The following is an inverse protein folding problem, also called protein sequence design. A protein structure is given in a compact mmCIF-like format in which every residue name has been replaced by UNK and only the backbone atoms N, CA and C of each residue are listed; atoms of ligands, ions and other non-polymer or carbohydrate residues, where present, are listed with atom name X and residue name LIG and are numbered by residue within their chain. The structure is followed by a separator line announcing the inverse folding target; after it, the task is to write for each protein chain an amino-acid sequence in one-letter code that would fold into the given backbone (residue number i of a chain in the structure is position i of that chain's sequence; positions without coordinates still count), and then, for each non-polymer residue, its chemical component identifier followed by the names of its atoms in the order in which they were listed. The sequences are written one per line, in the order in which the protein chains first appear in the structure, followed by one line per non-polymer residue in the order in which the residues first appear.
data_IF_181385061018
#
_entry.id   IF_181385061018
#
_cell.length_a   1.000
_cell.length_b   1.000
_cell.length_c   1.000
_cell.angle_alpha   90.00
_cell.angle_beta   90.00
_cell.angle_gamma   90.00
#
_symmetry.space_group_name_H-M   'P 1'
#
loop_
_entity.id
_entity.type
_entity.pdbx_description
1 polymer ?
#
# COMPACT_ATOMS: atom_id res chain seq x y z
N UNK A 1 -43.52 52.84 52.38
CA UNK A 1 -43.59 51.23 52.80
C UNK A 1 -42.39 50.70 51.66
N UNK A 2 -40.84 49.66 52.61
CA UNK A 2 -40.95 49.51 53.79
C UNK A 2 -39.83 48.60 53.63
N UNK A 3 -38.44 49.06 54.67
CA UNK A 3 -37.66 47.93 55.31
C UNK A 3 -37.12 46.92 54.29
N UNK A 4 -35.66 46.23 53.53
CA UNK A 4 -34.57 46.60 54.14
C UNK A 4 -34.69 45.60 55.64
N UNK A 5 -33.78 44.50 55.05
CA UNK A 5 -33.35 43.88 56.58
C UNK A 5 -31.76 42.94 56.22
N UNK A 6 -30.93 43.37 56.60
CA UNK A 6 -29.64 42.82 56.56
C UNK A 6 -29.39 42.19 58.39
N UNK A 7 -29.01 40.44 57.90
CA UNK A 7 -28.50 40.25 59.52
C UNK A 7 -29.00 38.69 59.61
N UNK A 8 -28.18 37.47 60.05
CA UNK A 8 -27.32 37.81 60.88
C UNK A 8 -26.75 36.20 60.77
N UNK A 9 -25.76 36.00 61.36
CA UNK A 9 -24.24 35.25 61.94
C UNK A 9 -24.65 34.08 63.08
N UNK A 10 -24.22 32.81 62.79
CA UNK A 10 -23.64 31.74 63.85
C UNK A 10 -24.97 30.74 63.72
N UNK A 11 -24.46 29.36 64.02
CA UNK A 11 -23.62 28.67 64.69
C UNK A 11 -23.02 27.23 64.64
N UNK A 12 -22.12 27.38 65.11
CA UNK A 12 -21.19 25.73 64.54
C UNK A 12 -21.75 24.62 65.19
N UNK A 13 -21.88 23.53 64.51
CA UNK A 13 -21.79 22.36 65.39
C UNK A 13 -20.85 20.79 64.59
N UNK A 14 -19.69 20.77 65.15
CA UNK A 14 -18.79 19.36 64.79
C UNK A 14 -19.78 18.32 64.30
N UNK A 15 -19.24 17.41 63.32
CA UNK A 15 -18.88 16.36 63.02
C UNK A 15 -17.38 15.72 62.43
N UNK A 16 -17.10 14.82 63.25
CA UNK A 16 -15.55 14.37 62.76
C UNK A 16 -16.16 12.98 62.11
N UNK A 17 -15.40 12.56 61.01
CA UNK A 17 -15.20 11.35 60.08
C UNK A 17 -14.14 11.37 59.10
N UNK A 18 -12.60 10.86 59.61
CA UNK A 18 -11.76 10.59 58.40
C UNK A 18 -12.40 9.29 57.57
N UNK A 19 -12.06 9.64 57.00
CA UNK A 19 -12.01 8.71 54.96
C UNK A 19 -10.96 8.84 54.10
N UNK A 20 -9.75 7.80 54.30
CA UNK A 20 -8.91 8.03 53.52
C UNK A 20 -9.07 7.96 51.92
N UNK A 21 -8.21 8.59 51.47
CA UNK A 21 -7.74 8.16 49.75
C UNK A 21 -8.29 6.79 48.89
N UNK A 22 -8.91 6.72 48.13
CA UNK A 22 -8.28 6.11 46.42
C UNK A 22 -8.91 6.76 45.35
N UNK A 23 -7.56 7.31 45.08
CA UNK A 23 -7.62 7.77 43.24
C UNK A 23 -7.42 6.59 42.75
N UNK A 24 -8.81 6.31 42.06
CA UNK A 24 -8.51 5.35 41.25
C UNK A 24 -7.53 5.17 39.91
N UNK A 25 -6.31 4.44 39.73
CA UNK A 25 -5.77 4.18 38.54
C UNK A 25 -6.95 3.68 37.66
N UNK A 26 -6.57 4.05 36.49
CA UNK A 26 -7.62 3.20 35.97
C UNK A 26 -6.87 1.47 35.58
N UNK A 27 -7.40 0.57 36.01
CA UNK A 27 -7.64 -0.42 36.27
C UNK A 27 -7.96 -1.49 34.61
N UNK A 28 -7.17 -0.98 33.60
CA UNK A 28 -7.61 -1.60 32.35
C UNK A 28 -6.73 -2.04 31.40
N UNK A 29 -5.15 -1.88 32.47
CA UNK A 29 -4.29 -2.57 31.73
C UNK A 29 -3.58 -4.15 32.11
N UNK A 30 -4.89 -4.84 32.62
CA UNK A 30 -4.41 -6.40 33.23
C UNK A 30 -4.40 -7.18 32.07
N UNK A 31 -3.26 -7.91 31.33
CA UNK A 31 -3.21 -9.05 31.10
C UNK A 31 -2.76 -9.36 29.72
N UNK A 32 -2.07 -8.42 28.96
CA UNK A 32 -1.71 -8.75 27.95
C UNK A 32 0.07 -10.03 28.41
N UNK A 33 0.29 -11.02 28.17
CA UNK A 33 1.01 -11.93 28.33
C UNK A 33 2.23 -11.60 27.37
N UNK A 34 3.29 -10.77 27.90
CA UNK A 34 4.37 -10.96 26.81
C UNK A 34 5.22 -11.40 25.47
N UNK A 35 4.42 -11.45 24.94
CA UNK A 35 4.63 -12.03 23.26
C UNK A 35 5.96 -12.64 23.15
N UNK A 36 6.04 -13.83 23.22
CA UNK A 36 7.79 -14.63 22.65
C UNK A 36 8.23 -13.99 21.87
N UNK A 37 9.40 -13.71 21.69
CA UNK A 37 10.49 -13.37 21.04
C UNK A 37 10.10 -14.25 20.04
N UNK A 38 10.15 -15.24 19.77
CA UNK A 38 10.13 -16.57 18.86
C UNK A 38 8.87 -16.68 17.70
N UNK A 39 7.68 -16.35 18.91
CA UNK A 39 6.45 -15.90 17.91
C UNK A 39 6.18 -14.53 17.24
N UNK A 40 7.02 -13.42 17.61
CA UNK A 40 7.15 -12.20 16.89
C UNK A 40 7.69 -12.57 15.62
N UNK A 41 9.06 -12.95 15.88
CA UNK A 41 10.01 -13.58 14.40
C UNK A 41 9.46 -14.22 13.59
N UNK A 42 8.34 -15.12 14.08
CA UNK A 42 7.34 -16.38 12.77
C UNK A 42 6.23 -15.47 12.61
N UNK A 43 5.71 -15.01 13.25
CA UNK A 43 4.90 -14.14 12.55
C UNK A 43 5.87 -13.21 11.71
N UNK A 44 6.25 -12.13 11.83
CA UNK A 44 6.84 -11.54 10.90
C UNK A 44 7.57 -11.69 9.62
N UNK A 45 8.21 -12.87 9.47
CA UNK A 45 8.70 -13.98 8.43
C UNK A 45 7.24 -14.50 7.63
N UNK A 46 6.18 -14.24 8.02
CA UNK A 46 4.92 -14.98 7.38
C UNK A 46 4.13 -13.62 7.03
N UNK A 47 3.86 -12.72 7.57
CA UNK A 47 3.04 -11.20 7.07
C UNK A 47 4.07 -10.39 6.80
N UNK A 48 5.44 -10.15 6.45
CA UNK A 48 6.09 -8.99 6.08
C UNK A 48 8.05 -10.01 5.34
N UNK A 49 8.33 -8.80 4.77
CA UNK A 49 9.62 -8.86 4.21
C UNK A 49 10.65 -9.51 5.43
N UNK A 50 10.41 -9.34 6.67
CA UNK A 50 11.01 -10.05 7.58
C UNK A 50 10.96 -8.97 9.14
N UNK A 51 11.37 -9.37 9.71
CA UNK A 51 11.71 -8.60 11.01
C UNK A 51 12.52 -7.17 11.14
N UNK A 52 11.83 -6.30 11.04
CA UNK A 52 12.71 -5.24 11.50
C UNK A 52 12.34 -4.93 12.81
N UNK A 53 13.35 -3.52 13.18
CA UNK A 53 13.07 -3.34 15.14
C UNK A 53 12.28 -2.91 15.47
N UNK A 54 11.32 -1.98 14.36
CA UNK A 54 10.36 -1.53 14.95
C UNK A 54 8.76 -2.05 14.57
N UNK A 55 8.57 -2.98 13.70
CA UNK A 55 7.63 -4.10 13.69
C UNK A 55 7.63 -5.11 15.06
N UNK A 56 8.70 -5.26 15.56
CA UNK A 56 9.23 -6.19 16.33
C UNK A 56 8.63 -5.36 17.52
N UNK A 57 8.41 -4.38 18.23
CA UNK A 57 8.33 -3.15 19.01
C UNK A 57 6.80 -2.92 18.88
N UNK A 58 6.42 -2.79 17.78
CA UNK A 58 4.64 -3.08 17.33
C UNK A 58 4.31 -3.89 17.48
N UNK A 59 4.47 -5.25 17.02
CA UNK A 59 4.03 -6.55 17.67
C UNK A 59 3.75 -6.77 18.92
N UNK A 60 5.02 -6.50 19.84
CA UNK A 60 4.91 -6.75 21.20
C UNK A 60 3.94 -5.43 22.11
N UNK A 61 4.01 -4.07 21.40
CA UNK A 61 3.10 -2.97 21.79
C UNK A 61 1.55 -3.89 21.56
N UNK A 62 1.02 -4.06 20.61
CA UNK A 62 -0.15 -4.11 20.34
C UNK A 62 -0.69 -5.92 20.58
N UNK A 63 0.22 -7.05 20.58
CA UNK A 63 0.15 -8.30 20.49
C UNK A 63 0.07 -8.78 19.18
N UNK A 64 0.12 -10.04 19.18
CA UNK A 64 -0.15 -10.83 17.74
C UNK A 64 -1.14 -10.39 16.67
N UNK A 65 -2.48 -10.49 17.42
CA UNK A 65 -3.91 -10.90 17.05
C UNK A 65 -4.28 -9.68 16.39
N UNK A 66 -3.74 -8.67 17.57
CA UNK A 66 -4.26 -7.08 17.05
C UNK A 66 -3.38 -6.88 15.68
N UNK A 67 -1.75 -6.88 15.51
CA UNK A 67 -1.17 -7.09 14.40
C UNK A 67 -2.13 -7.50 12.81
N UNK A 68 -2.40 -8.79 13.18
CA UNK A 68 -2.75 -9.04 11.97
C UNK A 68 -4.05 -8.96 11.79
N UNK A 69 -5.25 -8.37 12.61
CA UNK A 69 -6.13 -7.44 12.74
C UNK A 69 -5.77 -6.10 11.70
N UNK A 70 -4.77 -6.11 11.72
CA UNK A 70 -4.70 -4.32 10.99
C UNK A 70 -4.21 -4.54 9.97
N UNK A 71 -3.18 -5.39 10.06
CA UNK A 71 -2.61 -5.64 8.64
C UNK A 71 -3.34 -6.57 7.33
N UNK A 72 -4.42 -6.99 7.83
CA UNK A 72 -5.91 -7.25 7.03
C UNK A 72 -6.54 -5.91 6.28
N UNK A 73 -6.31 -4.99 6.98
CA UNK A 73 -6.89 -3.67 7.11
C UNK A 73 -6.11 -2.51 6.93
N UNK A 74 -5.38 -2.87 5.25
CA UNK A 74 -4.65 -1.43 5.26
C UNK A 74 -5.02 -0.59 4.77
N UNK A 75 -6.13 0.26 4.39
CA UNK A 75 -6.62 1.49 4.48
C UNK A 75 -6.46 2.22 5.91
N UNK A 76 -6.84 1.64 6.68
CA UNK A 76 -6.81 1.65 8.14
C UNK A 76 -5.07 2.13 8.89
N UNK A 77 -4.13 1.95 7.62
CA UNK A 77 -3.09 1.44 8.54
C UNK A 77 -2.49 3.19 7.82
N UNK A 78 -1.93 4.38 8.17
CA UNK A 78 -1.23 5.52 7.76
C UNK A 78 -0.18 5.52 6.34
N UNK A 79 -0.07 5.68 5.57
CA UNK A 79 1.68 5.49 4.88
C UNK A 79 2.22 6.65 5.37
N UNK A 80 3.58 6.30 5.54
CA UNK A 80 4.44 7.32 6.21
C UNK A 80 4.84 8.82 4.83
N UNK A 81 4.85 10.14 5.32
CA UNK A 81 4.86 11.02 4.83
C UNK A 81 5.99 10.91 3.88
N UNK A 82 6.82 10.26 4.26
CA UNK A 82 8.36 10.33 3.47
C UNK A 82 7.95 9.66 2.20
N UNK A 83 7.31 8.35 2.64
CA UNK A 83 7.06 7.39 1.65
C UNK A 83 6.28 7.79 0.67
N UNK A 84 4.98 8.87 0.91
CA UNK A 84 4.16 9.35 -0.26
C UNK A 84 4.65 10.47 -0.85
N UNK A 85 5.86 10.90 -0.16
CA UNK A 85 6.52 11.80 -0.96
C UNK A 85 7.83 11.31 -1.68
N UNK A 86 7.94 10.57 -2.01
CA UNK A 86 8.98 9.65 -2.52
C UNK A 86 8.19 9.41 -3.54
N UNK A 87 7.08 8.89 -3.54
CA UNK A 87 6.28 7.39 -5.23
C UNK A 87 5.84 9.01 -5.33
N UNK A 88 5.43 10.29 -5.20
CA UNK A 88 5.16 11.27 -5.84
C UNK A 88 5.81 12.09 -6.65
N UNK A 89 6.83 11.46 -6.72
CA UNK A 89 8.07 11.94 -7.46
C UNK A 89 8.20 10.94 -8.90
N UNK A 90 7.26 9.76 -8.88
CA UNK A 90 7.29 8.76 -9.86
C UNK A 90 6.48 9.12 -10.81
N UNK A 91 6.45 10.29 -11.74
CA UNK A 91 5.42 10.65 -12.48
C UNK A 91 5.05 8.95 -13.21
N UNK A 92 5.83 8.49 -13.90
CA UNK A 92 4.70 7.69 -14.81
C UNK A 92 3.98 7.00 -13.84
N UNK A 93 3.99 6.42 -12.81
CA UNK A 93 2.78 6.26 -11.84
C UNK A 93 1.16 6.70 -11.87
N UNK A 94 1.91 7.63 -12.21
CA UNK A 94 0.28 8.97 -12.30
C UNK A 94 -0.36 8.67 -13.48
N UNK A 95 0.24 7.78 -14.32
CA UNK A 95 -0.19 7.97 -15.96
C UNK A 95 -1.49 7.35 -16.18
N UNK A 96 -2.32 7.28 -16.83
CA UNK A 96 -2.64 5.87 -17.25
C UNK A 96 -2.65 5.29 -18.12
N UNK A 97 -3.08 4.07 -19.12
CA UNK A 97 -2.20 3.19 -19.85
C UNK A 97 -2.43 3.53 -21.22
N UNK A 98 -3.53 4.82 -21.40
CA UNK A 98 -3.31 5.40 -22.68
C UNK A 98 -2.40 6.59 -23.14
N UNK A 99 -2.13 7.28 -21.88
CA UNK A 99 -1.50 8.31 -21.68
C UNK A 99 0.21 7.63 -21.74
N UNK A 100 0.40 6.26 -20.93
CA UNK A 100 1.51 5.71 -21.28
C UNK A 100 2.00 5.08 -22.59
N UNK A 101 0.96 4.57 -23.13
CA UNK A 101 1.24 4.66 -24.72
C UNK A 101 1.67 5.42 -25.84
N UNK A 102 0.90 6.31 -25.38
CA UNK A 102 1.53 7.90 -26.13
C UNK A 102 2.88 8.38 -26.05
N UNK A 103 2.73 8.62 -24.45
CA UNK A 103 4.38 8.91 -24.58
C UNK A 103 5.13 8.23 -24.29
N UNK A 104 4.78 6.86 -23.81
CA UNK A 104 6.39 5.83 -24.10
C UNK A 104 6.21 4.49 -24.63
N UNK A 105 5.13 4.87 -25.47
CA UNK A 105 5.07 3.50 -26.08
C UNK A 105 5.99 3.79 -27.30
N UNK A 106 5.82 2.74 -29.03
CA UNK A 106 6.84 2.94 -29.66
C UNK A 106 6.53 3.85 -30.25
N UNK A 107 7.59 4.14 -31.14
CA UNK A 107 7.39 5.05 -32.62
C UNK A 107 6.23 4.78 -33.61
N UNK A 108 5.63 5.43 -34.01
CA UNK A 108 4.29 5.02 -34.96
C UNK A 108 5.25 4.80 -36.46
N UNK A 109 5.93 4.02 -37.36
CA UNK A 109 6.22 4.14 -37.82
C UNK A 109 4.70 3.99 -39.15
N UNK A 110 4.33 5.85 -39.02
CA UNK A 110 3.99 6.19 -40.55
C UNK A 110 4.71 5.86 -41.58
N UNK A 111 3.57 4.91 -42.28
CA UNK A 111 4.07 4.82 -43.92
C UNK A 111 4.76 5.59 -44.22
N UNK A 112 6.31 4.22 -44.58
CA UNK A 112 7.62 4.98 -44.89
C UNK A 112 8.36 5.43 -44.13
N UNK A 113 7.99 6.19 -42.78
CA UNK A 113 9.14 6.31 -42.14
C UNK A 113 9.74 5.32 -41.20
N UNK A 114 11.07 5.06 -41.33
CA UNK A 114 11.49 4.46 -40.32
C UNK A 114 12.93 4.94 -39.71
N UNK A 115 12.19 5.12 -38.28
CA UNK A 115 12.85 5.93 -36.94
C UNK A 115 14.61 5.92 -37.18
N UNK A 116 15.19 6.93 -37.56
CA UNK A 116 16.72 6.77 -37.53
C UNK A 116 16.82 6.24 -35.88
N UNK A 117 18.20 5.43 -35.88
CA UNK A 117 18.87 4.21 -34.73
C UNK A 117 18.72 5.74 -33.43
N UNK A 118 19.15 7.14 -33.38
CA UNK A 118 19.12 7.89 -32.30
C UNK A 118 17.90 8.27 -31.59
N UNK A 119 16.67 8.04 -32.53
CA UNK A 119 15.34 8.37 -32.08
C UNK A 119 14.67 7.07 -31.40
N UNK A 120 15.31 5.54 -31.94
CA UNK A 120 15.15 4.57 -31.17
C UNK A 120 15.41 4.48 -29.98
N UNK A 121 17.00 4.73 -29.77
CA UNK A 121 17.68 5.11 -28.56
C UNK A 121 17.17 6.04 -27.10
N UNK A 122 16.76 6.82 -27.92
CA UNK A 122 15.87 7.87 -27.17
C UNK A 122 14.70 7.49 -26.23
N UNK A 123 13.89 6.58 -27.72
CA UNK A 123 12.82 6.06 -26.87
C UNK A 123 13.28 4.96 -25.69
N UNK A 124 13.84 3.91 -26.25
CA UNK A 124 14.56 2.66 -24.99
C UNK A 124 14.79 3.76 -23.91
N UNK A 125 15.42 4.75 -23.91
CA UNK A 125 16.23 5.21 -22.85
C UNK A 125 14.88 5.93 -22.10
N UNK A 126 13.62 6.25 -22.96
CA UNK A 126 12.34 7.25 -22.22
C UNK A 126 11.46 5.42 -21.45
N UNK A 127 11.84 4.39 -22.01
CA UNK A 127 11.12 3.21 -21.45
C UNK A 127 11.70 2.43 -20.27
N UNK A 128 12.91 2.76 -20.07
CA UNK A 128 13.75 2.94 -18.80
C UNK A 128 12.91 3.31 -17.64
N UNK A 129 12.74 4.66 -18.04
CA UNK A 129 11.97 5.34 -16.87
C UNK A 129 11.14 4.63 -16.15
N UNK A 130 10.35 3.60 -16.98
CA UNK A 130 9.30 3.24 -16.03
C UNK A 130 9.41 1.89 -15.61
N UNK A 131 10.46 1.74 -16.27
CA UNK A 131 10.92 0.14 -15.29
C UNK A 131 11.85 0.78 -13.77
N UNK A 132 12.70 1.79 -14.02
CA UNK A 132 13.23 2.40 -12.60
C UNK A 132 12.29 3.16 -12.05
N UNK A 133 10.99 3.72 -12.29
CA UNK A 133 10.19 4.32 -11.63
C UNK A 133 9.33 2.74 -10.58
N UNK A 134 8.98 2.26 -11.32
CA UNK A 134 8.11 0.73 -10.88
C UNK A 134 9.06 -0.06 -9.90
N UNK A 135 10.35 -0.11 -10.17
CA UNK A 135 10.76 -0.64 -9.27
C UNK A 135 11.54 -0.02 -8.05
N UNK A 136 11.81 1.65 -8.28
CA UNK A 136 11.98 2.12 -7.18
C UNK A 136 10.29 2.12 -6.49
N UNK A 137 9.58 2.45 -6.55
CA UNK A 137 8.24 2.34 -6.31
C UNK A 137 7.94 0.81 -5.10
N UNK A 138 7.99 -0.22 -5.64
CA UNK A 138 8.10 -1.25 -5.43
C UNK A 138 8.86 -1.66 -4.14
N UNK A 139 10.74 -1.15 -4.28
CA UNK A 139 11.23 -1.01 -3.27
C UNK A 139 11.52 -0.28 -2.42
N UNK A 140 10.91 0.69 -2.92
CA UNK A 140 10.65 2.18 -1.41
C UNK A 140 9.30 1.64 -0.45
N UNK A 141 7.84 0.74 -0.80
CA UNK A 141 6.65 0.10 -0.03
C UNK A 141 7.98 -1.06 0.51
N UNK A 142 8.19 -1.71 0.31
CA UNK A 142 8.95 -3.42 0.50
C UNK A 142 9.50 -2.20 2.20
N UNK A 143 10.27 -1.48 1.66
CA UNK A 143 11.03 -1.14 2.54
C UNK A 143 10.54 -0.26 3.97
N UNK A 144 9.65 1.07 3.82
CA UNK A 144 9.34 2.11 3.89
C UNK A 144 7.64 1.82 4.64
N UNK A 145 6.71 1.21 3.52
CA UNK A 145 5.22 0.97 4.02
C UNK A 145 5.24 -0.36 5.27
N UNK A 146 4.41 0.68 6.58
CA UNK A 146 3.88 -0.25 7.50
C UNK A 146 3.05 -1.14 7.22
N UNK A 147 2.05 -1.45 5.94
CA UNK A 147 0.70 -2.39 4.84
C UNK A 147 1.81 -3.48 4.83
N UNK A 148 3.13 -4.06 5.47
CA UNK A 148 3.53 -5.08 5.06
C UNK A 148 2.65 -6.47 4.36
N UNK A 149 1.73 -6.81 5.29
CA UNK A 149 1.06 -7.89 4.61
C UNK A 149 0.28 -7.31 3.11
N UNK A 150 -0.19 -6.63 3.23
CA UNK A 150 -0.04 -5.77 1.50
C UNK A 150 0.96 -6.02 0.46
N UNK A 151 2.13 -5.48 0.99
CA UNK A 151 3.01 -5.69 -0.08
C UNK A 151 3.86 -6.77 -0.07
N UNK A 152 3.74 -8.22 0.54
CA UNK A 152 4.31 -9.38 0.51
C UNK A 152 3.09 -9.92 -0.52
N UNK A 153 2.10 -9.46 -0.43
CA UNK A 153 0.72 -10.23 -1.18
C UNK A 153 0.94 -9.48 -2.58
N UNK A 154 1.46 -8.39 -2.60
CA UNK A 154 1.84 -7.69 -4.55
C UNK A 154 2.75 -8.65 -4.79
N UNK A 155 4.04 -8.61 -4.56
CA UNK A 155 4.91 -9.39 -4.85
C UNK A 155 4.26 -10.80 -5.19
N UNK A 156 3.74 -11.34 -4.09
CA UNK A 156 3.17 -12.76 -4.88
C UNK A 156 2.15 -12.68 -5.82
N UNK A 157 1.30 -11.98 -6.04
CA UNK A 157 0.15 -11.67 -7.25
C UNK A 157 1.04 -11.10 -8.20
N UNK A 158 1.51 -10.12 -7.99
CA UNK A 158 2.54 -9.75 -9.38
C UNK A 158 3.16 -10.96 -9.82
N UNK A 159 4.21 -11.66 -8.74
CA UNK A 159 4.92 -13.22 -9.24
C UNK A 159 3.98 -14.12 -10.60
N UNK A 160 2.70 -14.40 -9.51
CA UNK A 160 1.88 -14.92 -10.11
C UNK A 160 1.00 -14.82 -11.73
N UNK A 161 0.82 -13.49 -11.37
CA UNK A 161 -0.03 -13.23 -12.77
C UNK A 161 0.99 -12.10 -13.77
N UNK A 162 2.07 -12.61 -13.67
CA UNK A 162 3.78 -12.41 -13.86
C UNK A 162 3.57 -11.36 -15.58
N UNK A 163 4.16 -10.36 -15.90
CA UNK A 163 4.13 -9.95 -17.07
C UNK A 163 5.69 -9.64 -17.61
N UNK A 164 6.34 -10.05 -18.19
CA UNK A 164 7.93 -10.10 -18.38
C UNK A 164 8.19 -9.01 -18.81
N UNK A 165 8.98 -8.54 -18.54
CA UNK A 165 9.64 -6.35 -19.01
C UNK A 165 10.58 -7.17 -19.80
N UNK A 166 10.59 -7.08 -21.12
CA UNK A 166 11.63 -7.60 -21.82
C UNK A 166 11.07 -8.50 -23.37
N UNK A 167 9.73 -8.65 -23.20
CA UNK A 167 9.09 -9.13 -24.47
C UNK A 167 8.72 -8.13 -25.64
N UNK A 168 8.81 -6.81 -25.03
CA UNK A 168 8.42 -5.59 -26.04
C UNK A 168 7.61 -4.17 -25.37
N UNK A 169 6.55 -4.33 -25.72
CA UNK A 169 5.90 -3.47 -25.52
C UNK A 169 5.19 -3.52 -23.98
N UNK A 170 5.35 -3.84 -23.23
CA UNK A 170 4.91 -4.63 -22.01
C UNK A 170 5.26 -3.76 -21.06
N UNK A 171 6.44 -3.42 -21.40
CA UNK A 171 7.40 -2.70 -20.10
C UNK A 171 6.57 -1.35 -19.84
N UNK A 172 6.55 -0.57 -20.81
CA UNK A 172 5.31 0.58 -20.99
C UNK A 172 4.26 0.65 -19.93
N UNK A 173 3.88 -0.40 -19.32
CA UNK A 173 2.56 -0.50 -18.13
C UNK A 173 3.23 -1.07 -17.35
N UNK A 174 4.16 -1.51 -16.94
CA UNK A 174 4.44 -2.22 -16.01
C UNK A 174 4.44 -1.62 -14.22
N UNK A 175 4.47 -0.86 -13.86
CA UNK A 175 4.59 -0.23 -12.81
C UNK A 175 2.78 0.17 -12.75
N UNK A 176 2.22 0.43 -13.83
CA UNK A 176 0.89 0.79 -13.84
C UNK A 176 0.01 -0.37 -13.58
N UNK A 177 0.84 -1.53 -14.12
CA UNK A 177 0.25 -2.79 -13.88
C UNK A 177 0.18 -3.51 -12.53
N UNK A 178 1.15 -3.16 -11.43
CA UNK A 178 1.17 -3.18 -10.57
C UNK A 178 0.08 -2.46 -9.60
N UNK A 179 -0.05 -1.23 -10.46
CA UNK A 179 -0.54 0.15 -9.39
C UNK A 179 -2.16 -0.52 -9.21
N UNK A 180 -2.87 -0.33 -10.27
CA UNK A 180 -3.90 -0.64 -11.02
C UNK A 180 -4.29 -2.10 -11.23
N UNK A 181 -3.92 -3.22 -11.57
CA UNK A 181 -4.78 -4.21 -11.77
C UNK A 181 -4.18 -5.11 -10.01
N UNK A 182 -3.24 -5.09 -9.87
CA UNK A 182 -2.53 -5.79 -8.18
C UNK A 182 -2.97 -5.02 -6.92
N UNK A 183 -1.96 -3.96 -6.84
CA UNK A 183 -2.45 -3.04 -5.57
C UNK A 183 -4.21 -3.05 -4.69
N UNK A 184 -4.83 -2.69 -5.89
CA UNK A 184 -6.72 -2.42 -4.85
C UNK A 184 -6.72 -4.05 -5.12
N UNK A 185 -6.71 -5.33 -5.23
CA UNK A 185 -7.37 -6.30 -5.51
C UNK A 185 -6.37 -7.14 -4.48
N UNK A 186 -5.37 -6.85 -3.68
CA UNK A 186 -4.47 -7.82 -3.32
C UNK A 186 -4.92 -8.62 -2.15
N UNK A 187 -5.82 -8.17 -1.41
CA UNK A 187 -6.00 -8.47 -0.23
C UNK A 187 -8.00 -8.90 -0.42
N UNK A 188 -8.47 -8.77 -1.55
CA UNK A 188 -9.64 -8.82 -1.89
C UNK A 188 -10.60 -10.08 -2.16
N UNK A 189 -11.54 -10.07 -3.05
CA UNK A 189 -11.72 -11.04 -4.05
C UNK A 189 -10.85 -11.86 -5.07
N UNK A 190 -10.41 -12.91 -5.01
CA UNK A 190 -9.76 -13.09 -6.24
C UNK A 190 -10.39 -13.32 -7.67
N UNK A 191 -11.08 -13.32 -8.02
CA UNK A 191 -12.17 -12.98 -9.02
C UNK A 191 -12.03 -11.27 -9.51
N UNK A 192 -11.92 -10.33 -8.92
CA UNK A 192 -12.19 -9.01 -9.06
C UNK A 192 -10.77 -9.22 -9.44
N UNK A 193 -9.00 -9.44 -8.65
CA UNK A 193 -7.87 -9.18 -9.19
C UNK A 193 -7.58 -10.15 -10.67
N UNK A 194 -8.41 -11.51 -10.44
CA UNK A 194 -7.81 -11.91 -11.85
C UNK A 194 -8.75 -11.11 -13.06
N UNK A 195 -9.97 -10.70 -13.23
CA UNK A 195 -10.54 -9.73 -14.21
C UNK A 195 -9.71 -8.41 -14.61
N UNK A 196 -9.33 -8.25 -13.45
CA UNK A 196 -8.14 -6.62 -13.10
C UNK A 196 -7.00 -6.65 -13.79
N UNK A 197 -6.17 -7.98 -13.74
CA UNK A 197 -4.87 -8.61 -14.27
C UNK A 197 -5.23 -9.30 -15.77
N UNK A 198 -6.13 -9.93 -16.09
CA UNK A 198 -6.55 -10.13 -17.75
C UNK A 198 -6.93 -9.48 -18.23
N UNK A 199 -7.77 -8.30 -18.21
CA UNK A 199 -7.91 -7.36 -18.68
C UNK A 199 -7.07 -5.80 -19.29
N UNK A 200 -5.64 -5.75 -18.56
CA UNK A 200 -4.84 -5.06 -18.46
C UNK A 200 -4.13 -5.12 -19.90
N UNK A 201 -3.73 -3.74 -20.26
CA UNK A 201 -2.96 -3.65 -21.87
C UNK A 201 -1.48 -4.59 -21.45
N UNK A 202 -0.91 -4.52 -20.22
CA UNK A 202 -0.02 -5.42 -19.97
C UNK A 202 0.01 -6.74 -20.24
N UNK A 203 -0.65 -7.51 -19.71
CA UNK A 203 -1.02 -8.88 -19.76
C UNK A 203 -1.66 -9.21 -21.40
N UNK A 204 -2.78 -8.26 -21.81
CA UNK A 204 -3.35 -8.48 -23.11
C UNK A 204 -1.97 -8.64 -24.31
N UNK A 205 -0.70 -7.87 -24.02
CA UNK A 205 -0.12 -7.70 -24.82
C UNK A 205 1.54 -8.90 -24.81
N UNK A 206 1.37 -9.12 -23.30
CA UNK A 206 2.35 -10.20 -22.89
C UNK A 206 1.74 -11.22 -23.44
N UNK A 207 0.53 -11.72 -23.68
CA UNK A 207 0.10 -13.19 -24.00
C UNK A 207 -0.07 -13.00 -25.59
N UNK A 208 -0.12 -11.95 -26.25
CA UNK A 208 -0.14 -11.92 -27.46
C UNK A 208 -1.87 -11.95 -27.96
N UNK A 209 -2.50 -12.12 -26.55
CA UNK A 209 -4.48 -12.00 -26.82
C UNK A 209 -4.58 -11.05 -27.68
N UNK A 210 -4.14 -9.43 -27.60
CA UNK A 210 -4.36 -8.27 -28.60
C UNK A 210 -4.51 -8.76 -30.01
N UNK A 211 -3.59 -9.61 -30.30
CA UNK A 211 -3.31 -10.12 -31.52
C UNK A 211 -4.03 -11.55 -32.12
N UNK A 212 -4.77 -12.18 -31.21
CA UNK A 212 -5.55 -12.93 -31.54
C UNK A 212 -7.09 -13.14 -32.63
N UNK A 213 -7.40 -13.51 -33.63
CA UNK A 213 -8.22 -13.55 -34.06
C UNK A 213 -8.75 -14.91 -34.66
N UNK A 214 -10.07 -15.06 -34.03
CA UNK A 214 -10.51 -16.57 -34.14
C UNK A 214 -10.52 -16.75 -36.47
N UNK A 215 -10.36 -18.47 -36.56
CA UNK A 215 -10.35 -18.47 -38.16
C UNK A 215 -11.77 -18.16 -38.30
N UNK A 216 -11.45 -17.07 -39.45
CA UNK A 216 -12.41 -16.29 -40.09
C UNK A 216 -13.16 -14.65 -39.86
N UNK A 217 -12.58 -14.39 -39.18
CA UNK A 217 -12.41 -13.09 -38.13
C UNK A 217 -12.09 -12.20 -39.32
N UNK A 218 -12.66 -10.88 -39.61
CA UNK A 218 -11.94 -10.03 -40.47
C UNK A 218 -11.49 -9.49 -39.39
N UNK A 219 -10.24 -9.31 -39.11
CA UNK A 219 -9.68 -8.88 -38.09
C UNK A 219 -10.00 -6.89 -38.56
#
# INVERSE_FOLDING_TARGET
MSNGARGRSRFYRFFAAAGALIALPSLLALGAEPVPDQAVVHLLNRLAFGPTLDEVRHVKTIGVERYIAEQLDPDAIPEPIELRWRLAQLDTLKLDPVQLRQLYGPLRSLRGFKPNPELEKAQRERVQIILRDATEAHILRALLSPRQLQEVMVDFWFNHFNVFSGKGLDDVWIGNYEQRAIRPFVLGRFRDLLFATTKHPAMLVYLDNALSTAPGSPG
#
